data_IF_522999345395
#
_entry.id   IF_522999345395
#
_cell.length_a   1.000
_cell.length_b   1.000
_cell.length_c   1.000
_cell.angle_alpha   90.00
_cell.angle_beta   90.00
_cell.angle_gamma   90.00
#
_symmetry.space_group_name_H-M   'P 1'
#
loop_
_entity.id
_entity.type
_entity.pdbx_description
1 polymer ?
#
# COMPACT_ATOMS: atom_id res chain seq x y z
N UNK A 1 -17.09 15.92 3.29
CA UNK A 1 -18.03 14.97 3.86
C UNK A 1 -18.92 15.35 5.23
N UNK A 2 -17.98 15.75 6.10
CA UNK A 2 -18.55 15.46 7.46
C UNK A 2 -19.13 17.53 7.47
N UNK A 3 -17.89 18.75 6.89
CA UNK A 3 -18.36 19.48 6.29
C UNK A 3 -19.15 20.28 5.68
N UNK A 4 -19.47 19.37 4.74
CA UNK A 4 -20.81 19.42 3.56
C UNK A 4 -22.10 19.31 4.34
N UNK A 5 -22.15 17.87 5.62
CA UNK A 5 -22.87 17.92 6.39
C UNK A 5 -23.09 18.91 7.05
N UNK A 6 -22.60 20.08 7.11
CA UNK A 6 -22.64 21.46 8.46
C UNK A 6 -22.13 20.97 9.49
N UNK A 7 -20.80 19.79 9.49
CA UNK A 7 -19.79 20.06 10.45
C UNK A 7 -18.76 20.94 11.02
N UNK A 8 -18.61 21.45 11.82
CA UNK A 8 -16.86 22.26 12.00
C UNK A 8 -16.05 21.05 11.96
N UNK A 9 -14.99 21.26 11.30
CA UNK A 9 -14.11 20.74 10.54
C UNK A 9 -12.89 21.39 10.88
N UNK A 10 -11.66 20.61 11.45
CA UNK A 10 -10.51 20.94 11.70
C UNK A 10 -9.68 19.54 11.12
N UNK A 11 -8.36 19.81 10.18
CA UNK A 11 -7.24 18.92 10.23
C UNK A 11 -5.86 19.14 11.16
N UNK A 12 -5.59 17.96 10.92
CA UNK A 12 -4.38 17.99 12.17
C UNK A 12 -3.51 17.33 11.43
N UNK A 13 -2.14 17.97 10.89
CA UNK A 13 -1.25 17.01 10.23
C UNK A 13 0.12 17.19 10.82
N UNK A 14 0.82 16.16 10.96
CA UNK A 14 2.24 15.93 11.41
C UNK A 14 3.01 16.77 10.77
N UNK A 15 3.50 16.32 9.38
CA UNK A 15 4.44 17.22 8.47
C UNK A 15 4.04 18.17 7.86
N UNK A 16 5.28 18.97 7.17
CA UNK A 16 4.66 20.60 6.89
C UNK A 16 3.71 20.70 5.22
N UNK A 17 3.12 19.61 5.18
CA UNK A 17 2.38 19.49 3.59
C UNK A 17 1.42 18.45 3.91
N UNK A 18 0.58 18.81 3.43
CA UNK A 18 -0.45 17.64 3.18
C UNK A 18 -0.63 17.04 1.92
N UNK A 19 -1.29 15.57 2.30
CA UNK A 19 -1.22 14.42 1.57
C UNK A 19 -1.05 13.49 1.89
N UNK A 20 0.67 12.85 2.77
CA UNK A 20 1.47 12.39 3.69
C UNK A 20 1.62 11.37 2.53
N UNK A 21 1.43 9.90 2.78
CA UNK A 21 1.78 8.69 1.82
C UNK A 21 0.96 9.11 0.61
N UNK A 22 0.01 8.93 1.12
CA UNK A 22 -1.33 9.33 -0.36
C UNK A 22 -1.02 9.94 -1.38
N UNK A 23 -0.36 11.07 -1.41
CA UNK A 23 0.14 11.89 -2.57
C UNK A 23 1.83 10.71 -3.27
N UNK A 24 2.25 10.25 -2.62
CA UNK A 24 2.96 9.08 -3.40
C UNK A 24 2.15 7.96 -4.25
N UNK A 25 1.50 8.11 -3.92
CA UNK A 25 0.93 6.39 -4.43
C UNK A 25 0.48 6.70 -6.00
N UNK A 26 0.36 5.56 -6.68
CA UNK A 26 -0.77 5.96 -7.95
C UNK A 26 -2.00 6.73 -8.17
N UNK A 27 -2.58 7.12 -7.07
CA UNK A 27 -3.87 7.51 -6.55
C UNK A 27 -4.93 6.44 -7.26
N UNK A 28 -5.00 5.37 -6.98
CA UNK A 28 -5.83 4.72 -7.65
C UNK A 28 -6.72 4.19 -6.47
N UNK A 29 -7.93 3.98 -6.22
CA UNK A 29 -9.10 4.25 -5.25
C UNK A 29 -9.88 2.83 -6.30
N UNK A 30 -9.59 1.67 -5.41
CA UNK A 30 -10.93 0.30 -5.98
C UNK A 30 -11.80 0.36 -5.32
N UNK A 31 -13.44 0.52 -6.09
CA UNK A 31 -14.53 0.84 -5.72
C UNK A 31 -15.03 -0.37 -6.66
N UNK A 32 -15.97 -1.31 -5.61
CA UNK A 32 -16.95 -2.05 -6.09
C UNK A 32 -18.19 -0.92 -6.22
N UNK A 33 -18.70 -2.01 -7.51
CA UNK A 33 -20.14 -1.10 -8.33
C UNK A 33 -20.05 0.53 -7.94
N UNK A 34 -19.30 0.68 -8.43
CA UNK A 34 -18.93 2.25 -9.02
C UNK A 34 -19.78 2.80 -10.19
N UNK A 35 -19.71 4.22 -9.88
CA UNK A 35 -20.53 4.82 -11.10
C UNK A 35 -20.79 4.34 -12.60
N UNK A 36 -18.98 4.12 -12.60
CA UNK A 36 -18.12 3.84 -13.94
C UNK A 36 -19.02 2.06 -14.23
N UNK A 37 -19.16 1.97 -13.49
CA UNK A 37 -19.46 -0.20 -13.93
C UNK A 37 -20.79 0.20 -14.23
N UNK A 38 -21.81 0.88 -13.30
CA UNK A 38 -23.23 0.90 -13.82
C UNK A 38 -23.51 1.69 -15.01
N UNK A 39 -22.90 2.77 -15.56
CA UNK A 39 -23.03 3.23 -16.60
C UNK A 39 -22.94 2.19 -17.82
N UNK A 40 -21.54 1.41 -17.49
CA UNK A 40 -21.59 0.38 -18.46
C UNK A 40 -22.17 -0.77 -18.67
N UNK A 41 -23.30 -0.67 -17.57
CA UNK A 41 -24.60 -1.56 -17.53
C UNK A 41 -23.64 -2.98 -16.91
N UNK A 42 -22.85 -2.91 -16.35
CA UNK A 42 -21.89 -4.15 -15.37
C UNK A 42 -22.66 -3.91 -13.87
N UNK A 43 -22.83 -5.14 -13.77
CA UNK A 43 -23.39 -5.32 -12.42
C UNK A 43 -22.66 -6.25 -12.00
N UNK A 44 -22.11 -5.39 -10.38
CA UNK A 44 -21.26 -5.96 -9.54
C UNK A 44 -22.14 -5.81 -8.44
N UNK A 45 -22.58 -7.39 -8.44
CA UNK A 45 -23.61 -7.14 -7.01
C UNK A 45 -22.99 -8.03 -5.85
N UNK A 46 -23.44 -7.33 -4.72
CA UNK A 46 -23.10 -7.25 -3.00
C UNK A 46 -22.53 -8.89 -2.86
N UNK A 47 -23.59 -9.55 -3.56
CA UNK A 47 -22.76 -11.27 -3.10
C UNK A 47 -21.28 -11.97 -3.23
N UNK A 48 -21.10 -11.10 -4.92
CA UNK A 48 -20.51 -11.38 -5.46
C UNK A 48 -19.08 -11.17 -5.45
N UNK A 49 -19.14 -9.63 -4.91
CA UNK A 49 -18.27 -9.13 -4.33
C UNK A 49 -17.46 -9.30 -3.00
N UNK A 50 -18.38 -9.53 -1.97
CA UNK A 50 -18.01 -10.02 -0.66
C UNK A 50 -17.28 -11.28 -0.98
N UNK A 51 -17.80 -12.36 -1.30
CA UNK A 51 -17.14 -13.58 -1.76
C UNK A 51 -15.68 -13.73 -2.19
N UNK A 52 -15.46 -12.62 -3.05
CA UNK A 52 -13.98 -12.29 -4.05
C UNK A 52 -13.03 -11.15 -2.70
N UNK A 53 -13.77 -10.46 -1.96
CA UNK A 53 -13.24 -9.68 -1.11
C UNK A 53 -12.86 -10.90 -0.08
N UNK A 54 -13.69 -11.86 0.38
CA UNK A 54 -12.88 -12.86 1.27
C UNK A 54 -12.32 -14.32 1.05
N UNK A 55 -12.26 -14.06 -0.06
CA UNK A 55 -11.55 -15.19 -0.71
C UNK A 55 -10.02 -14.29 -1.19
N UNK A 56 -9.76 -13.11 -0.86
CA UNK A 56 -9.02 -12.59 -1.21
C UNK A 56 -7.62 -12.21 -0.44
N UNK A 57 -8.57 -11.42 0.86
CA UNK A 57 -8.36 -10.66 1.70
C UNK A 57 -8.01 -12.03 3.49
N UNK A 58 -8.90 -13.34 3.28
CA UNK A 58 -8.78 -14.35 4.16
C UNK A 58 -8.99 -15.55 3.52
N UNK A 59 -8.21 -16.29 2.57
CA UNK A 59 -8.02 -17.45 1.83
C UNK A 59 -7.90 -18.33 3.24
N UNK A 60 -7.66 -18.31 4.10
CA UNK A 60 -7.24 -19.66 4.86
C UNK A 60 -8.81 -19.81 5.21
N UNK A 61 -9.39 -18.55 5.41
CA UNK A 61 -10.72 -18.91 6.79
C UNK A 61 -12.15 -19.13 5.67
N UNK A 62 -11.73 -18.39 4.49
CA UNK A 62 -12.63 -18.44 3.55
C UNK A 62 -13.73 -20.03 3.21
N UNK A 63 -15.14 -19.92 3.76
CA UNK A 63 -15.88 -21.04 2.87
C UNK A 63 -16.73 -20.82 2.39
N UNK A 64 -17.32 -21.11 1.13
CA UNK A 64 -17.95 -20.42 0.52
C UNK A 64 -19.91 -20.63 0.85
N UNK A 65 -20.03 -21.83 1.34
CA UNK A 65 -20.80 -22.11 1.94
C UNK A 65 -20.80 -22.38 3.31
N UNK A 66 -20.43 -21.50 3.98
CA UNK A 66 -20.35 -21.51 5.30
C UNK A 66 -21.00 -19.78 5.68
N UNK A 67 -21.60 -20.00 6.68
CA UNK A 67 -22.51 -18.55 7.30
C UNK A 67 -21.27 -17.36 7.63
N UNK A 68 -21.23 -16.09 6.91
CA UNK A 68 -20.43 -14.83 6.96
C UNK A 68 -19.26 -15.37 5.95
N UNK A 69 -19.53 -16.39 5.25
CA UNK A 69 -18.32 -16.67 4.05
C UNK A 69 -17.08 -17.68 4.96
N UNK A 70 -17.35 -17.79 6.59
CA UNK A 70 -16.58 -18.50 6.87
C UNK A 70 -15.44 -17.81 7.83
N UNK A 71 -15.83 -16.62 7.84
CA UNK A 71 -15.15 -15.56 8.57
C UNK A 71 -15.97 -14.83 9.85
N UNK A 72 -15.36 -14.53 10.36
CA UNK A 72 -15.88 -13.49 11.75
C UNK A 72 -16.59 -12.67 11.74
N UNK A 73 -17.60 -12.82 12.48
CA UNK A 73 -18.87 -11.92 11.97
C UNK A 73 -18.24 -10.61 12.33
N UNK A 74 -17.11 -9.86 12.87
CA UNK A 74 -16.41 -8.59 12.67
C UNK A 74 -15.82 -8.08 11.44
N UNK A 75 -15.40 -9.66 10.97
CA UNK A 75 -14.51 -9.44 9.57
C UNK A 75 -15.71 -9.19 8.77
N UNK A 76 -16.67 -9.93 8.47
CA UNK A 76 -17.68 -10.36 6.93
C UNK A 76 -18.48 -8.96 7.36
N UNK A 77 -18.71 -8.19 8.47
CA UNK A 77 -19.34 -6.96 8.75
C UNK A 77 -18.60 -5.48 7.90
N UNK A 78 -17.30 -5.68 8.47
CA UNK A 78 -16.06 -4.44 7.63
C UNK A 78 -16.51 -5.02 5.80
N UNK A 79 -16.13 -5.86 5.54
CA UNK A 79 -16.37 -6.19 4.17
C UNK A 79 -18.06 -5.73 3.69
N UNK A 80 -18.94 -5.81 4.38
CA UNK A 80 -20.41 -5.63 4.06
C UNK A 80 -20.54 -3.93 3.85
N UNK A 81 -20.01 -3.36 5.10
CA UNK A 81 -19.83 -2.12 5.26
C UNK A 81 -18.83 -1.17 3.97
N UNK A 82 -18.31 -1.82 3.75
CA UNK A 82 -17.20 -1.32 2.29
C UNK A 82 -17.65 -1.34 1.11
N UNK A 83 -18.39 -2.92 0.76
CA UNK A 83 -19.43 -2.68 -0.32
C UNK A 83 -20.41 -1.51 -0.33
N UNK A 84 -21.36 -1.47 1.25
CA UNK A 84 -22.39 -0.77 0.66
C UNK A 84 -21.91 0.81 1.08
N UNK A 85 -20.99 0.97 1.22
CA UNK A 85 -20.78 2.74 1.56
C UNK A 85 -19.29 3.18 0.02
N UNK A 86 -19.06 2.01 -0.42
CA UNK A 86 -17.44 2.49 -1.20
C UNK A 86 -18.16 3.66 -2.31
N UNK A 87 -18.85 3.37 -3.19
CA UNK A 87 -19.50 3.44 -4.11
C UNK A 87 -20.00 4.82 -3.96
N UNK A 88 -20.97 4.70 -2.91
CA UNK A 88 -21.55 5.78 -2.05
C UNK A 88 -20.79 7.25 -2.04
N UNK A 89 -19.73 6.85 -1.49
CA UNK A 89 -18.89 7.89 -1.02
C UNK A 89 -17.84 8.60 -2.34
N UNK A 90 -17.57 7.40 -3.39
CA UNK A 90 -17.06 7.87 -4.39
C UNK A 90 -18.32 8.99 -5.33
N UNK A 91 -19.30 8.22 -5.27
CA UNK A 91 -20.77 9.42 -5.94
C UNK A 91 -20.65 10.83 -5.35
N UNK A 92 -20.85 10.50 -4.06
CA UNK A 92 -20.74 11.75 -3.25
C UNK A 92 -19.49 12.97 -3.62
N UNK A 93 -17.97 12.51 -3.67
CA UNK A 93 -17.35 13.20 -3.53
C UNK A 93 -16.88 13.44 -5.55
N UNK A 94 -17.63 13.17 -6.04
CA UNK A 94 -18.31 13.45 -7.63
C UNK A 94 -18.85 14.79 -7.98
N UNK A 95 -20.19 14.22 -7.04
CA UNK A 95 -20.86 15.48 -7.22
C UNK A 95 -20.55 16.50 -6.57
N UNK A 96 -20.03 16.65 -5.33
CA UNK A 96 -19.57 18.06 -4.83
C UNK A 96 -18.35 18.59 -5.66
N UNK A 97 -17.60 17.68 -6.46
CA UNK A 97 -16.72 18.63 -7.30
C UNK A 97 -15.17 18.37 -6.76
N UNK A 98 -15.35 17.51 -5.81
CA UNK A 98 -14.14 17.02 -4.89
C UNK A 98 -13.50 16.51 -5.73
N UNK A 99 -13.43 15.41 -6.25
CA UNK A 99 -12.76 13.98 -7.42
C UNK A 99 -13.34 14.73 -8.66
N UNK A 100 -12.29 15.00 -9.66
CA UNK A 100 -12.52 14.79 -11.42
C UNK A 100 -11.76 12.96 -11.28
N UNK A 101 -13.27 12.38 -11.30
CA UNK A 101 -12.85 10.35 -11.74
C UNK A 101 -13.07 10.22 -12.37
N UNK A 102 -12.37 9.36 -13.07
CA UNK A 102 -12.60 8.23 -14.50
C UNK A 102 -12.15 7.11 -13.85
N UNK A 103 -12.56 5.88 -14.85
CA UNK A 103 -12.18 4.64 -14.68
C UNK A 103 -10.57 4.80 -15.00
N UNK A 104 -9.66 4.21 -14.04
CA UNK A 104 -8.20 3.79 -13.96
C UNK A 104 -7.91 2.89 -15.01
N UNK A 105 -7.14 3.10 -16.40
CA UNK A 105 -6.21 2.25 -17.03
C UNK A 105 -5.07 2.24 -17.15
N UNK A 106 -4.92 0.71 -16.96
CA UNK A 106 -3.14 0.80 -17.02
C UNK A 106 -2.77 1.40 -18.59
N UNK A 107 -1.58 2.07 -18.26
CA UNK A 107 -1.07 2.68 -18.99
C UNK A 107 -0.37 1.73 -20.38
N UNK A 108 -0.47 0.65 -20.38
CA UNK A 108 0.45 -0.48 -21.31
C UNK A 108 -1.05 -0.76 -21.70
N UNK A 109 -2.34 -0.66 -21.38
CA UNK A 109 -2.74 -1.68 -21.81
C UNK A 109 -4.25 -0.46 -21.75
N UNK A 110 -5.11 -0.75 -22.90
CA UNK A 110 -6.45 -0.01 -23.50
C UNK A 110 -7.28 -0.86 -22.97
N UNK A 111 -7.56 -0.66 -21.98
CA UNK A 111 -8.66 -1.42 -20.99
C UNK A 111 -8.76 -1.33 -19.81
N UNK A 112 -9.66 -1.51 -18.78
CA UNK A 112 -10.08 -0.78 -17.61
C UNK A 112 -8.91 -2.10 -16.74
N UNK A 113 -8.22 -1.75 -15.92
CA UNK A 113 -7.31 -2.16 -14.80
C UNK A 113 -7.91 -3.15 -14.49
N UNK A 114 -7.56 -4.69 -14.58
CA UNK A 114 -7.72 -6.09 -14.24
C UNK A 114 -7.63 -5.88 -12.34
N UNK A 115 -8.65 -6.30 -11.59
CA UNK A 115 -7.97 -6.98 -10.17
C UNK A 115 -7.15 -8.00 -10.07
N UNK A 116 -6.70 -7.61 -8.73
CA UNK A 116 -5.98 -8.94 -8.24
C UNK A 116 -7.03 -10.17 -7.99
N UNK A 117 -6.11 -11.19 -8.42
CA UNK A 117 -6.98 -12.59 -8.82
C UNK A 117 -8.13 -12.09 -9.68
N UNK A 118 -8.29 -11.34 -10.87
CA UNK A 118 -8.96 -11.57 -11.77
C UNK A 118 -9.61 -13.19 -12.35
N UNK A 119 -8.79 -14.00 -11.98
CA UNK A 119 -9.19 -15.24 -12.61
C UNK A 119 -9.74 -16.39 -12.08
N UNK A 120 -9.67 -15.83 -10.53
CA UNK A 120 -10.77 -16.88 -9.15
C UNK A 120 -12.26 -16.67 -9.70
N UNK A 121 -12.99 -17.71 -9.54
CA UNK A 121 -14.38 -17.93 -9.71
C UNK A 121 -14.93 -17.13 -8.97
N UNK A 122 -14.96 -16.80 -8.13
CA UNK A 122 -15.76 -15.73 -6.99
C UNK A 122 -15.40 -14.40 -7.68
N UNK A 123 -14.60 -14.09 -8.81
CA UNK A 123 -14.32 -12.63 -9.36
C UNK A 123 -15.38 -12.40 -10.67
N UNK A 124 -16.48 -12.05 -10.33
CA UNK A 124 -17.77 -12.16 -11.15
C UNK A 124 -17.49 -10.51 -12.20
N UNK A 125 -16.51 -9.59 -12.08
CA UNK A 125 -16.05 -8.30 -12.23
C UNK A 125 -14.89 -8.19 -12.46
N UNK A 126 -14.03 -9.21 -12.86
CA UNK A 126 -12.35 -8.78 -12.90
C UNK A 126 -12.11 -7.75 -13.03
N UNK A 127 -12.67 -7.03 -13.88
CA UNK A 127 -11.90 -5.44 -14.10
C UNK A 127 -12.76 -4.09 -14.04
N UNK A 128 -12.51 -3.01 -13.88
CA UNK A 128 -13.49 -1.41 -14.30
C UNK A 128 -13.64 -1.51 -12.46
N UNK A 129 -13.24 -1.59 -11.59
CA UNK A 129 -13.83 -1.59 -10.04
C UNK A 129 -12.61 -0.65 -9.40
N UNK A 130 -10.89 -0.26 -10.55
CA UNK A 130 -9.97 0.37 -10.01
C UNK A 130 -10.83 1.72 -10.52
N UNK A 131 -10.69 3.17 -9.57
CA UNK A 131 -10.68 4.50 -10.24
C UNK A 131 -9.73 5.52 -9.83
N UNK A 132 -9.32 6.33 -10.71
CA UNK A 132 -8.37 7.24 -11.04
C UNK A 132 -9.16 8.42 -10.76
N UNK A 133 -7.93 9.77 -10.70
CA UNK A 133 -8.13 10.96 -10.75
C UNK A 133 -7.89 11.61 -12.07
N UNK A 134 -8.43 12.70 -12.72
CA UNK A 134 -7.53 13.56 -14.31
C UNK A 134 -6.77 14.38 -13.25
N UNK A 135 -5.84 14.94 -14.04
CA UNK A 135 -5.60 16.63 -14.21
C UNK A 135 -6.01 17.76 -14.49
N UNK A 136 -6.02 18.87 -14.95
CA UNK A 136 -6.41 20.06 -15.93
C UNK A 136 -6.66 19.97 -17.10
N UNK A 137 -5.60 19.05 -18.02
CA UNK A 137 -5.60 18.77 -18.88
C UNK A 137 -6.03 17.04 -19.58
N UNK A 138 -6.56 16.67 -18.61
CA UNK A 138 -7.54 15.48 -18.72
C UNK A 138 -6.87 14.46 -18.85
N UNK A 139 -4.93 14.38 -18.08
CA UNK A 139 -4.52 12.71 -18.01
C UNK A 139 -4.43 12.24 -16.91
N UNK A 140 -4.39 11.23 -16.70
CA UNK A 140 -4.67 10.16 -15.83
C UNK A 140 -3.75 10.97 -14.49
N UNK A 141 -4.16 11.45 -13.40
CA UNK A 141 -3.37 11.55 -12.02
C UNK A 141 -3.10 10.92 -11.29
N UNK A 142 -2.03 10.86 -10.75
CA UNK A 142 -1.50 10.10 -9.28
C UNK A 142 -1.72 10.52 -7.83
N UNK A 143 -0.82 9.68 -6.94
CA UNK A 143 -2.12 10.45 -5.84
C UNK A 143 -1.46 12.05 -5.46
N UNK A 144 -0.29 12.55 -5.71
CA UNK A 144 -0.42 13.46 -6.17
C UNK A 144 -1.47 14.59 -6.57
N UNK A 145 -1.88 14.39 -7.21
CA UNK A 145 -3.23 14.96 -8.36
C UNK A 145 -4.53 14.43 -7.22
N UNK A 146 -4.79 13.42 -6.43
CA UNK A 146 -5.91 12.87 -5.90
C UNK A 146 -5.75 13.90 -4.43
N UNK A 147 -4.56 13.98 -3.60
CA UNK A 147 -4.36 14.85 -2.67
C UNK A 147 -4.46 16.26 -3.06
N UNK A 148 -4.01 16.80 -4.21
CA UNK A 148 -4.05 18.07 -5.00
C UNK A 148 -5.58 18.98 -5.16
N UNK A 149 -6.77 17.97 -5.72
CA UNK A 149 -8.02 17.63 -5.67
C UNK A 149 -8.62 17.92 -4.27
N UNK A 150 -8.46 16.94 -3.39
CA UNK A 150 -8.92 17.50 -2.06
C UNK A 150 -8.69 18.47 -1.57
N UNK A 151 -7.18 18.90 -1.39
CA UNK A 151 -6.42 20.05 -1.16
C UNK A 151 -7.43 21.53 -1.38
N UNK A 152 -7.60 21.28 -2.93
CA UNK A 152 -8.42 22.16 -3.56
C UNK A 152 -9.61 22.55 -2.77
N UNK A 153 -10.22 21.32 -2.63
CA UNK A 153 -11.85 21.37 -2.13
C UNK A 153 -11.74 22.11 -0.73
N UNK A 154 -11.13 21.27 0.34
CA UNK A 154 -10.81 21.65 1.70
C UNK A 154 -10.68 23.09 1.66
N UNK A 155 -10.21 23.51 0.60
CA UNK A 155 -9.65 25.28 0.98
C UNK A 155 -10.86 26.11 0.45
N UNK A 156 -11.43 25.48 -0.40
CA UNK A 156 -13.00 26.20 -1.10
C UNK A 156 -13.85 25.82 -0.22
N UNK A 157 -14.08 25.10 0.91
CA UNK A 157 -15.09 25.06 2.08
C UNK A 157 -14.73 25.59 3.04
N UNK A 158 -13.61 25.80 3.22
CA UNK A 158 -13.19 26.84 4.55
C UNK A 158 -12.61 26.27 5.55
N UNK A 159 -12.01 24.72 4.88
CA UNK A 159 -11.87 24.12 6.46
C UNK A 159 -10.43 24.06 6.69
N UNK A 160 -10.03 24.18 7.72
CA UNK A 160 -8.54 24.34 8.07
C UNK A 160 -7.82 23.26 8.05
N UNK A 161 -6.33 23.36 7.41
CA UNK A 161 -5.56 22.63 7.91
C UNK A 161 -3.96 22.91 8.60
N UNK A 162 -4.35 22.19 9.83
CA UNK A 162 -3.10 23.09 10.55
C UNK A 162 -1.62 21.51 10.03
N UNK A 163 -0.96 22.35 9.78
CA UNK A 163 0.54 21.68 9.17
C UNK A 163 1.24 21.90 10.48
N UNK A 164 2.25 20.85 10.63
CA UNK A 164 3.35 21.16 11.49
C UNK A 164 3.15 20.81 12.87
N UNK A 165 1.55 20.14 12.86
CA UNK A 165 0.92 20.14 14.43
C UNK A 165 0.99 18.74 14.25
N UNK A 166 1.75 17.82 15.60
CA UNK A 166 1.91 16.44 15.82
C UNK A 166 0.65 16.01 16.70
N UNK A 167 -0.51 15.50 16.50
CA UNK A 167 -1.35 15.11 17.97
C UNK A 167 -0.50 14.23 18.31
N UNK A 168 -0.78 14.60 20.31
CA UNK A 168 -0.32 14.06 20.92
C UNK A 168 -0.66 13.10 22.00
N UNK A 169 -1.84 13.55 22.48
CA UNK A 169 -2.83 12.78 23.64
C UNK A 169 -4.11 13.49 22.92
N UNK A 170 -5.14 12.59 23.36
CA UNK A 170 -6.38 12.54 23.48
C UNK A 170 -7.23 12.91 24.83
N UNK A 171 -8.23 13.70 25.07
CA UNK A 171 -8.54 14.56 25.91
C UNK A 171 -10.46 13.96 26.19
N UNK A 172 -10.31 13.15 27.42
CA UNK A 172 -11.56 12.85 27.76
C UNK A 172 -11.90 13.36 28.69
N UNK A 173 -13.15 13.33 29.40
CA UNK A 173 -14.16 13.61 30.42
C UNK A 173 -14.41 12.74 31.17
N UNK A 174 -15.11 13.21 32.97
CA UNK A 174 -14.87 11.99 33.70
C UNK A 174 -15.54 10.66 33.12
N UNK A 175 -16.25 11.03 32.14
CA UNK A 175 -16.99 9.32 31.48
C UNK A 175 -16.39 8.51 30.85
N UNK A 176 -14.72 9.17 30.38
CA UNK A 176 -13.93 8.48 29.48
C UNK A 176 -14.53 9.16 28.21
N UNK A 177 -15.73 10.06 28.02
CA UNK A 177 -15.59 9.94 26.81
C UNK A 177 -14.64 11.12 25.97
N UNK A 178 -14.28 11.07 25.04
CA UNK A 178 -13.55 11.78 24.09
C UNK A 178 -14.07 12.95 23.25
N UNK A 179 -13.07 14.12 24.23
CA UNK A 179 -13.82 15.67 23.94
C UNK A 179 -12.51 15.93 23.17
N UNK A 180 -11.70 15.93 22.87
CA UNK A 180 -10.75 16.48 22.14
C UNK A 180 -9.42 16.19 21.94
N UNK A 181 -8.03 16.67 21.27
CA UNK A 181 -7.16 16.21 21.90
C UNK A 181 -5.83 17.41 22.01
N UNK A 182 -4.96 17.57 22.46
CA UNK A 182 -3.56 17.87 22.71
C UNK A 182 -2.78 17.56 21.19
N UNK A 183 -2.26 18.51 20.65
CA UNK A 183 -1.55 18.44 19.66
C UNK A 183 0.30 19.61 19.78
N UNK A 184 1.18 19.11 19.02
CA UNK A 184 2.63 19.56 19.45
C UNK A 184 2.82 20.49 18.01
N UNK A 185 3.17 21.72 18.02
CA UNK A 185 3.72 22.42 17.45
C UNK A 185 4.76 22.97 17.90
N UNK A 186 5.51 22.38 16.99
CA UNK A 186 6.92 22.73 17.92
C UNK A 186 7.26 22.18 19.48
N UNK A 187 7.64 23.68 20.27
CA UNK A 187 7.46 22.87 21.35
C UNK A 187 6.33 23.59 22.44
N UNK A 188 5.42 23.94 22.00
CA UNK A 188 3.92 24.27 22.14
C UNK A 188 2.77 23.56 22.33
N UNK A 189 1.86 23.55 22.90
CA UNK A 189 0.67 22.34 22.88
C UNK A 189 -0.70 23.17 22.86
N UNK A 190 -0.82 22.85 21.40
CA UNK A 190 -2.27 23.21 21.45
C UNK A 190 -3.58 22.54 21.18
N UNK A 191 -4.49 22.82 22.31
CA UNK A 191 -5.75 21.92 22.53
C UNK A 191 -6.80 22.50 21.66
N UNK A 192 -7.34 21.37 21.09
CA UNK A 192 -8.20 21.72 20.23
C UNK A 192 -9.30 20.58 20.76
N UNK A 193 -10.84 21.40 20.97
CA UNK A 193 -11.86 21.05 21.41
C UNK A 193 -12.53 19.88 20.24
N UNK A 194 -13.32 18.82 20.66
CA UNK A 194 -13.91 18.12 19.40
C UNK A 194 -15.48 17.62 20.28
N UNK A 195 -16.63 18.38 19.80
CA UNK A 195 -17.50 18.14 19.97
C UNK A 195 -18.20 16.45 19.54
N UNK A 196 -17.97 16.23 18.52
CA UNK A 196 -18.76 15.25 18.04
C UNK A 196 -17.49 13.76 18.17
N UNK A 197 -16.32 14.18 18.05
CA UNK A 197 -15.34 12.68 18.43
C UNK A 197 -14.07 13.39 16.95
N UNK A 198 -12.86 12.65 17.22
CA UNK A 198 -11.82 12.63 16.89
C UNK A 198 -11.33 11.45 15.58
N UNK A 199 -11.22 11.58 14.43
CA UNK A 199 -11.32 10.51 13.65
C UNK A 199 -9.45 10.27 13.29
N UNK A 200 -9.05 9.15 13.80
CA UNK A 200 -7.84 9.27 13.27
C UNK A 200 -7.21 8.81 11.48
N UNK A 201 -6.76 9.53 10.85
CA UNK A 201 -6.37 9.07 9.46
C UNK A 201 -4.92 9.82 9.13
N UNK A 202 -3.93 9.08 10.22
CA UNK A 202 -2.53 9.29 10.49
C UNK A 202 -1.50 8.26 9.65
N UNK A 203 -2.22 7.49 8.67
CA UNK A 203 -1.34 6.38 8.13
C UNK A 203 -1.01 5.19 9.09
N UNK A 204 0.34 4.54 8.86
CA UNK A 204 0.85 3.43 9.64
C UNK A 204 1.65 3.49 10.58
N UNK A 205 2.34 2.33 10.29
CA UNK A 205 3.69 2.45 11.67
C UNK A 205 5.26 1.79 11.05
N UNK A 206 5.45 2.00 10.06
CA UNK A 206 6.47 1.22 8.88
C UNK A 206 7.73 2.17 9.15
N UNK A 207 7.58 3.17 9.72
CA UNK A 207 9.01 4.27 9.91
C UNK A 207 9.03 3.98 11.22
N UNK A 208 8.38 3.24 12.14
CA UNK A 208 8.98 2.93 13.71
C UNK A 208 9.02 1.68 13.78
N UNK A 209 10.51 1.59 13.61
CA UNK A 209 11.17 0.48 13.64
C UNK A 209 10.97 -0.20 15.11
N UNK A 210 10.44 0.22 16.29
CA UNK A 210 10.10 -0.92 17.16
C UNK A 210 8.71 -1.87 17.37
N UNK A 211 7.58 -0.86 16.62
CA UNK A 211 6.64 -1.09 16.11
C UNK A 211 6.73 -2.08 15.01
N UNK A 212 7.68 -2.16 13.93
CA UNK A 212 7.85 -3.24 13.02
C UNK A 212 8.60 -4.48 13.74
N UNK A 213 9.52 -4.08 14.91
CA UNK A 213 9.61 -5.28 15.61
C UNK A 213 8.31 -6.26 16.41
N UNK A 214 7.87 -5.53 16.57
CA UNK A 214 6.90 -6.03 17.74
C UNK A 214 5.82 -6.95 16.71
N UNK A 215 5.27 -6.28 16.05
CA UNK A 215 3.98 -6.30 14.87
C UNK A 215 4.37 -7.28 13.71
N UNK A 216 6.03 -7.36 12.82
CA UNK A 216 6.07 -8.23 11.80
C UNK A 216 6.92 -9.16 12.40
N UNK A 217 6.52 -10.14 11.60
CA UNK A 217 6.88 -11.80 11.95
C UNK A 217 8.22 -11.78 10.68
N UNK A 218 8.08 -10.84 9.49
CA UNK A 218 9.46 -10.76 8.80
C UNK A 218 10.45 -9.52 8.64
N UNK A 219 11.24 -9.42 8.17
CA UNK A 219 12.38 -8.39 8.44
C UNK A 219 11.69 -6.95 7.40
N UNK A 220 11.70 -5.85 7.84
CA UNK A 220 11.29 -4.85 6.85
C UNK A 220 12.45 -4.01 6.79
N UNK A 221 12.59 -4.01 5.57
CA UNK A 221 14.26 -3.08 5.57
C UNK A 221 14.21 -1.99 4.88
N UNK A 222 12.79 -1.33 4.64
CA UNK A 222 12.75 -0.32 3.92
C UNK A 222 11.05 -0.39 3.81
N UNK A 223 10.69 1.04 3.57
CA UNK A 223 9.22 1.37 3.42
C UNK A 223 8.55 2.74 2.01
N UNK A 224 8.00 2.44 1.52
CA UNK A 224 7.73 3.54 0.37
C UNK A 224 6.78 4.20 0.62
N UNK A 225 6.46 4.69 2.36
CA UNK A 225 5.66 5.55 3.26
C UNK A 225 6.08 6.60 3.13
N UNK A 226 6.02 7.84 3.61
CA UNK A 226 6.32 8.88 3.69
C UNK A 226 7.13 8.57 5.20
N UNK A 227 8.44 9.43 6.02
CA UNK A 227 8.89 9.21 6.79
C UNK A 227 8.44 9.55 8.51
N UNK A 228 7.09 10.23 8.06
CA UNK A 228 6.65 10.59 9.32
C UNK A 228 5.36 9.70 9.63
N UNK A 229 5.22 8.49 8.81
CA UNK A 229 4.88 7.51 9.02
C UNK A 229 4.94 6.60 10.14
N UNK A 230 4.26 6.71 11.28
CA UNK A 230 5.26 6.18 12.71
C UNK A 230 4.04 5.49 13.76
N UNK A 231 3.32 5.76 13.85
CA UNK A 231 2.66 4.93 13.97
C UNK A 231 1.96 5.43 15.43
N UNK A 232 1.69 6.75 15.59
CA UNK A 232 1.71 7.81 16.76
C UNK A 232 -0.21 7.45 17.15
N UNK A 233 -0.79 7.30 16.55
CA UNK A 233 -2.38 6.81 17.01
C UNK A 233 -1.94 5.38 17.14
N UNK A 234 -1.38 4.71 17.32
CA UNK A 234 -1.29 3.01 18.22
C UNK A 234 -1.39 3.32 19.58
N UNK A 235 -0.26 4.61 20.25
CA UNK A 235 -0.43 5.22 21.74
C UNK A 235 -1.39 5.82 22.24
N UNK A 236 -1.69 6.75 21.14
CA UNK A 236 -2.72 7.49 21.63
C UNK A 236 -4.48 6.92 21.47
N UNK A 237 -4.20 6.02 20.77
CA UNK A 237 -5.89 5.51 21.10
C UNK A 237 -5.86 4.10 22.02
N UNK A 238 -4.84 3.67 22.22
CA UNK A 238 -4.63 2.44 23.54
C UNK A 238 -4.57 3.28 24.24
N UNK A 239 -4.32 4.44 24.70
CA UNK A 239 -4.27 5.60 25.98
C UNK A 239 -5.93 5.72 26.31
N UNK A 240 -6.72 5.58 25.31
CA UNK A 240 -8.21 5.72 25.88
C UNK A 240 -8.83 4.36 25.74
N UNK A 241 -8.85 3.02 25.59
CA UNK A 241 -8.99 1.87 25.17
C UNK A 241 -9.37 1.80 23.85
N UNK A 242 -9.15 2.20 23.22
CA UNK A 242 -9.10 2.11 21.95
C UNK A 242 -9.11 0.21 21.13
N UNK A 243 -9.83 -0.60 20.75
CA UNK A 243 -9.50 -1.66 20.62
C UNK A 243 -8.79 -1.55 19.14
N UNK A 244 -7.29 -2.55 19.34
CA UNK A 244 -6.45 -2.55 18.12
C UNK A 244 -6.97 -4.28 17.26
N UNK A 245 -6.80 -4.26 16.11
CA UNK A 245 -6.67 -5.64 15.46
C UNK A 245 -5.34 -5.83 14.29
N UNK A 246 -5.39 -7.08 13.30
CA UNK A 246 -4.89 -7.14 12.67
C UNK A 246 -3.24 -6.59 12.56
N UNK A 247 -2.92 -6.31 13.80
CA UNK A 247 -1.58 -5.25 13.75
C UNK A 247 -0.34 -5.75 12.84
N UNK A 248 -0.41 -7.85 12.56
CA UNK A 248 0.77 -7.92 11.48
C UNK A 248 0.18 -7.67 10.13
N UNK A 249 -0.68 -7.43 9.63
CA UNK A 249 -1.20 -6.85 8.49
C UNK A 249 -0.42 -5.68 7.74
N UNK A 250 -0.39 -6.49 6.65
CA UNK A 250 0.78 -5.23 6.11
C UNK A 250 0.77 -5.04 4.15
N UNK A 251 0.44 -4.08 4.05
CA UNK A 251 0.72 -3.87 2.36
C UNK A 251 2.20 -4.19 2.12
N UNK A 252 2.61 -5.19 1.32
CA UNK A 252 4.28 -5.45 1.10
C UNK A 252 4.76 -5.03 -0.39
N UNK A 253 5.82 -4.71 -0.33
CA UNK A 253 6.64 -4.29 -1.87
C UNK A 253 7.66 -4.94 -1.55
N UNK A 254 8.04 -5.35 -2.57
CA UNK A 254 9.65 -5.92 -3.13
C UNK A 254 10.49 -4.41 -3.29
N UNK A 255 11.56 -4.46 -2.70
CA UNK A 255 12.62 -3.24 -2.82
C UNK A 255 13.90 -3.43 -3.08
N UNK A 256 14.75 -2.66 -3.83
CA UNK A 256 15.59 -3.03 -4.26
C UNK A 256 16.66 -3.01 -3.04
N UNK A 257 17.62 -3.93 -2.78
CA UNK A 257 18.40 -4.03 -1.15
C UNK A 257 19.45 -2.88 -1.08
N UNK A 258 19.51 -2.32 -2.08
CA UNK A 258 20.80 -1.68 -2.01
C UNK A 258 19.82 0.12 -1.64
N UNK A 259 19.29 0.15 -2.19
CA UNK A 259 18.17 1.47 -2.11
C UNK A 259 17.71 1.68 -0.25
N UNK A 260 17.39 0.00 0.30
CA UNK A 260 16.79 -0.11 1.68
C UNK A 260 17.61 -0.19 2.79
N UNK A 261 18.90 -0.14 2.12
CA UNK A 261 20.09 -0.14 3.65
C UNK A 261 20.89 1.10 3.32
N UNK A 262 20.63 1.65 1.89
CA UNK A 262 20.94 3.38 1.90
C UNK A 262 19.61 4.10 2.69
N UNK A 263 18.82 4.25 2.79
CA UNK A 263 17.96 4.59 2.98
C UNK A 263 16.51 3.95 3.21
N UNK A 264 16.07 3.93 4.53
CA UNK A 264 14.54 3.29 4.87
C UNK A 264 13.56 3.73 3.87
N UNK A 265 13.69 5.14 4.18
CA UNK A 265 12.72 5.91 3.21
C UNK A 265 12.89 5.07 1.71
N UNK A 266 12.73 4.76 1.17
CA UNK A 266 12.53 4.20 -0.57
C UNK A 266 11.45 5.37 -1.08
N UNK A 267 11.92 5.66 -2.59
CA UNK A 267 11.34 6.27 -3.34
C UNK A 267 10.08 5.57 -3.88
N UNK A 268 10.27 4.05 -4.78
CA UNK A 268 9.25 3.07 -4.75
C UNK A 268 9.62 2.15 -4.65
N UNK A 269 8.72 0.99 -4.84
CA UNK A 269 9.50 -0.58 -4.83
C UNK A 269 8.53 -1.11 -6.43
N UNK A 270 8.88 -2.36 -6.52
CA UNK A 270 8.25 -3.29 -7.90
C UNK A 270 7.38 -3.55 -7.80
N UNK A 271 6.39 -2.39 -8.14
CA UNK A 271 5.12 -2.64 -8.63
C UNK A 271 4.46 -3.76 -9.74
N UNK A 272 4.60 -4.02 -10.76
CA UNK A 272 5.14 -4.95 -11.27
C UNK A 272 5.99 -5.42 -12.40
N UNK A 273 6.74 -6.97 -12.69
CA UNK A 273 7.60 -7.48 -13.02
C UNK A 273 7.11 -6.81 -14.56
N UNK A 274 7.98 -6.43 -15.48
CA UNK A 274 7.89 -5.85 -16.49
C UNK A 274 8.41 -6.82 -17.57
N UNK A 275 7.85 -7.29 -19.15
CA UNK A 275 8.44 -8.33 -19.72
C UNK A 275 8.33 -9.52 -19.65
N UNK A 276 8.32 -10.69 -20.65
CA UNK A 276 8.01 -11.87 -20.98
C UNK A 276 9.32 -12.69 -20.16
N UNK A 277 10.62 -12.12 -20.11
CA UNK A 277 11.72 -12.87 -19.83
C UNK A 277 12.40 -12.51 -18.45
N UNK A 278 11.74 -12.16 -17.73
CA UNK A 278 12.35 -11.86 -16.20
C UNK A 278 11.66 -12.95 -15.42
N UNK A 279 12.59 -13.56 -14.55
CA UNK A 279 11.98 -14.82 -13.43
C UNK A 279 12.60 -14.02 -11.72
N UNK A 280 11.88 -14.64 -11.07
CA UNK A 280 12.41 -14.09 -9.74
C UNK A 280 12.96 -15.71 -9.12
N UNK A 281 14.11 -15.54 -8.74
CA UNK A 281 15.14 -16.92 -7.97
C UNK A 281 15.66 -16.67 -6.30
N UNK A 282 15.90 -17.08 -5.68
CA UNK A 282 16.09 -17.30 -4.23
C UNK A 282 17.54 -17.54 -4.25
N UNK A 283 18.10 -17.27 -3.16
CA UNK A 283 19.65 -17.75 -2.66
C UNK A 283 19.77 -19.73 -3.51
N UNK A 284 19.09 -20.17 -3.38
CA UNK A 284 19.13 -21.41 -4.26
C UNK A 284 18.79 -21.39 -5.55
N UNK A 285 18.85 -20.60 -6.12
CA UNK A 285 18.60 -20.52 -8.02
C UNK A 285 17.02 -21.12 -7.98
N UNK A 286 16.35 -21.10 -7.11
CA UNK A 286 15.24 -21.67 -7.20
C UNK A 286 13.53 -20.38 -7.38
N UNK A 287 12.85 -20.86 -8.58
CA UNK A 287 11.62 -20.02 -8.82
C UNK A 287 10.90 -20.53 -7.46
N UNK A 288 10.15 -19.77 -7.28
CA UNK A 288 9.38 -19.70 -6.13
C UNK A 288 7.80 -19.13 -5.71
N UNK A 289 8.07 -18.44 -6.72
CA UNK A 289 6.88 -17.40 -7.01
C UNK A 289 6.43 -17.03 -8.51
N UNK A 290 5.36 -16.31 -8.58
CA UNK A 290 4.85 -16.40 -9.62
C UNK A 290 4.69 -14.66 -10.05
N UNK A 291 5.84 -14.29 -10.79
CA UNK A 291 6.17 -13.08 -11.10
C UNK A 291 4.88 -11.62 -11.49
N UNK A 292 4.14 -12.30 -12.01
CA UNK A 292 3.10 -11.42 -12.34
C UNK A 292 2.03 -11.37 -11.16
N UNK A 293 1.93 -12.07 -10.16
CA UNK A 293 0.90 -11.94 -9.47
C UNK A 293 1.35 -10.47 -8.83
N UNK A 294 0.31 -9.62 -8.10
CA UNK A 294 0.57 -8.18 -7.65
C UNK A 294 1.71 -8.11 -6.69
N UNK A 295 1.88 -6.96 -6.75
CA UNK A 295 3.14 -6.98 -5.60
C UNK A 295 3.48 -7.87 -4.23
N UNK A 296 1.91 -7.00 -3.27
CA UNK A 296 1.67 -7.84 -2.40
C UNK A 296 1.98 -8.90 -2.25
N UNK A 297 0.80 -9.92 -3.11
CA UNK A 297 1.40 -11.38 -2.96
C UNK A 297 2.09 -11.55 -3.20
N UNK A 298 3.20 -11.21 -4.00
CA UNK A 298 4.61 -11.67 -4.59
C UNK A 298 5.15 -11.64 -3.27
N UNK A 299 5.41 -10.55 -2.35
CA UNK A 299 5.86 -10.21 -1.30
C UNK A 299 5.77 -10.95 -0.41
N UNK A 300 4.84 -11.73 -0.25
CA UNK A 300 4.75 -12.61 0.98
C UNK A 300 5.62 -13.43 1.15
N UNK A 301 6.10 -14.08 -0.30
CA UNK A 301 7.30 -15.09 -0.46
C UNK A 301 8.68 -14.67 0.94
N UNK A 302 8.61 -14.35 0.76
CA UNK A 302 9.53 -13.47 1.73
C UNK A 302 9.84 -13.64 3.29
N UNK A 303 8.52 -13.81 3.76
CA UNK A 303 8.16 -14.56 5.04
C UNK A 303 7.88 -15.89 5.19
N UNK A 304 8.09 -16.53 4.24
CA UNK A 304 8.53 -18.46 4.15
C UNK A 304 9.91 -19.09 5.28
N UNK A 305 9.48 -19.27 5.93
CA UNK A 305 10.61 -20.09 7.13
C UNK A 305 10.87 -21.24 6.81
N UNK A 306 11.81 -21.64 6.46
CA UNK A 306 12.68 -23.03 6.33
C UNK A 306 12.83 -23.65 7.71
N UNK A 307 11.76 -24.96 8.37
CA UNK A 307 11.97 -24.96 9.50
C UNK A 307 13.33 -26.11 9.34
N UNK A 308 13.55 -26.70 8.57
CA UNK A 308 14.62 -27.64 8.16
C UNK A 308 15.99 -27.37 7.67
N UNK A 309 16.31 -25.84 7.87
CA UNK A 309 17.50 -25.28 7.33
C UNK A 309 17.35 -23.88 8.15
N UNK A 310 16.26 -23.53 9.20
CA UNK A 310 16.27 -22.43 10.50
C UNK A 310 16.53 -21.34 9.97
N UNK A 311 15.96 -20.87 8.56
CA UNK A 311 15.97 -19.81 7.93
C UNK A 311 14.99 -19.12 7.01
N UNK A 312 14.86 -18.29 6.30
CA UNK A 312 14.31 -17.41 5.77
C UNK A 312 14.48 -17.56 4.20
N UNK A 313 14.48 -18.58 3.74
CA UNK A 313 14.92 -19.31 2.77
C UNK A 313 14.90 -17.89 1.38
N UNK A 314 13.91 -17.02 1.34
CA UNK A 314 13.59 -15.98 0.34
C UNK A 314 13.72 -14.68 0.88
N UNK A 315 14.47 -14.53 1.71
CA UNK A 315 14.59 -13.00 2.49
C UNK A 315 14.97 -12.24 1.39
N UNK A 316 16.37 -12.97 0.81
CA UNK A 316 16.81 -11.98 -0.52
C UNK A 316 16.25 -12.67 -1.78
N UNK A 317 15.92 -12.17 -2.73
CA UNK A 317 15.37 -12.54 -3.92
C UNK A 317 16.37 -12.22 -5.37
N UNK A 318 16.27 -12.50 -6.06
CA UNK A 318 17.17 -12.05 -7.90
C UNK A 318 16.16 -11.88 -8.99
N UNK A 319 16.17 -11.17 -9.23
CA UNK A 319 15.18 -10.73 -10.55
C UNK A 319 16.56 -10.74 -11.47
N UNK A 320 16.42 -12.02 -12.49
CA UNK A 320 16.99 -12.42 -13.68
C UNK A 320 16.39 -12.25 -15.04
N UNK A 321 17.05 -11.50 -15.49
CA UNK A 321 16.37 -11.26 -17.27
C UNK A 321 17.80 -11.23 -18.20
N UNK A 322 16.80 -10.96 -19.65
CA UNK A 322 17.95 -10.95 -20.50
C UNK A 322 18.11 -9.81 -21.24
N UNK A 323 19.26 -9.37 -22.07
CA UNK A 323 19.38 -8.63 -22.63
C UNK A 323 18.35 -7.77 -23.35
N UNK A 324 17.54 -8.62 -23.98
CA UNK A 324 16.22 -8.37 -24.97
C UNK A 324 14.95 -7.14 -23.94
N UNK A 325 15.30 -8.23 -22.77
CA UNK A 325 14.45 -7.55 -21.67
C UNK A 325 14.72 -6.00 -21.00
N UNK A 326 16.06 -6.12 -21.18
CA UNK A 326 16.54 -4.78 -20.27
C UNK A 326 16.59 -3.98 -21.45
N UNK A 327 16.54 -3.59 -22.79
CA UNK A 327 16.75 -2.66 -23.86
C UNK A 327 14.83 -2.51 -24.23
N UNK A 328 13.86 -3.35 -24.27
CA UNK A 328 12.48 -2.93 -24.40
C UNK A 328 11.81 -2.53 -23.53
N UNK A 329 12.46 -2.53 -22.24
CA UNK A 329 12.00 -2.51 -20.91
C UNK A 329 12.64 -1.60 -19.67
N UNK A 330 14.03 -0.65 -20.96
CA UNK A 330 14.52 0.37 -19.89
C UNK A 330 13.42 1.66 -19.58
N UNK A 331 13.78 1.83 -18.14
CA UNK A 331 13.48 2.84 -17.73
C UNK A 331 11.85 2.38 -16.97
N UNK A 332 11.52 1.43 -16.99
CA UNK A 332 10.39 0.42 -16.25
C UNK A 332 10.92 0.07 -14.92
N UNK A 333 11.25 0.59 -13.88
CA UNK A 333 11.50 -0.03 -12.71
C UNK A 333 10.90 -1.19 -12.45
N UNK A 334 11.88 -1.94 -12.14
CA UNK A 334 13.33 -2.11 -11.42
C UNK A 334 14.51 -2.35 -12.40
N UNK A 335 14.05 -2.66 -13.98
CA UNK A 335 14.79 -2.02 -14.82
C UNK A 335 15.86 -0.76 -15.16
N UNK A 336 16.64 -0.48 -14.98
CA UNK A 336 17.39 0.76 -15.25
C UNK A 336 17.25 1.62 -16.82
N UNK A 337 17.52 2.91 -16.96
CA UNK A 337 17.26 3.23 -17.74
C UNK A 337 18.35 2.80 -18.93
N UNK A 338 19.46 2.83 -18.32
CA UNK A 338 20.71 2.16 -19.02
C UNK A 338 21.32 0.96 -18.51
N UNK A 339 21.12 0.27 -18.71
CA UNK A 339 21.72 -1.32 -17.77
C UNK A 339 23.25 -1.14 -17.33
N UNK A 340 23.16 -1.51 -15.98
CA UNK A 340 24.07 -0.98 -15.05
C UNK A 340 24.85 0.19 -14.97
N UNK A 341 23.27 1.10 -14.89
CA UNK A 341 23.98 2.50 -14.40
C UNK A 341 23.22 2.44 -12.89
N UNK A 342 23.02 1.37 -12.26
CA UNK A 342 21.98 1.42 -10.68
C UNK A 342 23.05 0.48 -9.99
N UNK A 343 23.32 0.68 -9.40
CA UNK A 343 24.09 -0.20 -7.62
C UNK A 343 23.43 -1.02 -7.38
N UNK A 344 22.22 -1.61 -7.69
CA UNK A 344 21.20 -3.11 -7.45
C UNK A 344 21.08 -3.60 -9.12
N UNK A 345 21.66 -3.57 -10.00
CA UNK A 345 21.89 -3.79 -10.87
C UNK A 345 23.65 -4.61 -11.39
N UNK A 346 23.56 -5.88 -11.40
CA UNK A 346 24.44 -6.43 -12.01
C UNK A 346 24.85 -7.28 -13.15
N UNK A 347 25.86 -6.97 -14.19
CA UNK A 347 25.39 -7.84 -15.97
C UNK A 347 26.59 -8.55 -15.73
N UNK A 348 26.18 -10.20 -16.82
CA UNK A 348 27.18 -11.19 -17.39
C UNK A 348 26.95 -11.44 -18.34
N UNK A 349 27.66 -11.83 -19.01
CA UNK A 349 28.02 -12.42 -20.77
C UNK A 349 27.87 -14.05 -20.56
N UNK A 350 27.06 -14.47 -19.58
CA UNK A 350 26.41 -15.98 -19.42
C UNK A 350 26.83 -15.93 -17.58
N UNK A 351 25.47 -17.16 -17.88
CA UNK A 351 24.82 -17.58 -15.86
C UNK A 351 26.35 -17.40 -15.00
N UNK A 352 27.14 -18.40 -15.61
CA UNK A 352 28.50 -18.19 -14.63
C UNK A 352 29.05 -17.29 -14.45
N UNK A 353 29.18 -16.16 -14.89
CA UNK A 353 29.85 -14.71 -15.30
C UNK A 353 29.27 -13.94 -14.35
N UNK A 354 27.86 -14.06 -14.30
CA UNK A 354 26.83 -13.44 -13.79
C UNK A 354 26.97 -13.67 -12.03
N UNK A 355 26.79 -15.04 -11.95
CA UNK A 355 26.73 -15.45 -10.48
C UNK A 355 27.93 -15.35 -9.47
N UNK A 356 28.83 -15.53 -10.43
CA UNK A 356 30.28 -14.86 -10.11
C UNK A 356 30.11 -13.45 -9.55
N UNK A 357 29.59 -12.46 -10.12
CA UNK A 357 29.38 -10.85 -10.20
C UNK A 357 28.48 -10.64 -9.06
N UNK A 358 27.31 -11.64 -8.85
CA UNK A 358 26.62 -11.66 -8.03
C UNK A 358 26.98 -12.12 -6.27
N UNK A 359 28.01 -13.01 -6.48
CA UNK A 359 28.72 -13.74 -5.16
C UNK A 359 29.62 -12.78 -4.62
N UNK A 360 30.62 -11.66 -5.61
CA UNK A 360 31.18 -10.73 -5.26
C UNK A 360 30.77 -9.23 -4.57
N UNK A 361 29.43 -9.29 -5.38
CA UNK A 361 28.61 -8.05 -4.59
C UNK A 361 27.81 -8.24 -3.20
N UNK A 362 27.20 -9.54 -3.16
CA UNK A 362 27.11 -9.65 -1.71
C UNK A 362 28.02 -9.98 -0.82
N UNK A 363 29.11 -10.00 -1.19
CA UNK A 363 30.41 -10.35 -0.26
C UNK A 363 30.57 -8.68 0.30
N UNK A 364 30.40 -8.03 -0.45
CA UNK A 364 30.80 -6.31 -0.76
C UNK A 364 29.88 -5.63 0.36
N UNK A 365 28.43 -6.41 0.25
CA UNK A 365 27.54 -5.67 1.24
C UNK A 365 26.92 -6.61 2.78
N UNK A 366 27.63 -7.88 2.30
CA UNK A 366 27.57 -8.78 3.48
C UNK A 366 27.15 -8.50 4.88
N UNK A 367 27.82 -7.74 5.78
CA UNK A 367 27.41 -6.71 6.88
C UNK A 367 25.68 -6.39 6.78
N UNK A 368 24.94 -6.24 6.03
CA UNK A 368 23.89 -6.31 5.91
C UNK A 368 22.90 -6.89 5.56
N UNK A 369 22.97 -8.40 5.02
CA UNK A 369 22.36 -8.96 4.52
C UNK A 369 21.78 -10.04 5.14
N UNK A 370 21.95 -9.59 6.35
CA UNK A 370 21.44 -10.75 7.17
C UNK A 370 21.82 -12.46 7.30
N UNK A 371 23.31 -12.03 6.88
CA UNK A 371 24.12 -13.39 6.28
C UNK A 371 23.47 -14.55 5.23
N UNK A 372 23.09 -13.89 4.35
CA UNK A 372 23.05 -14.37 3.06
C UNK A 372 24.12 -14.81 2.26
N UNK A 373 24.48 -15.83 2.02
CA UNK A 373 25.50 -16.67 1.28
C UNK A 373 24.91 -17.33 0.21
N UNK A 374 25.22 -16.79 -0.84
CA UNK A 374 25.35 -17.81 -1.96
C UNK A 374 25.47 -19.17 -2.19
N UNK A 375 25.24 -20.22 -2.25
CA UNK A 375 25.55 -21.41 -2.79
C UNK A 375 26.42 -21.27 -4.64
N UNK A 376 27.33 -21.62 -4.06
CA UNK A 376 28.06 -21.43 -5.68
C UNK A 376 28.11 -22.67 -6.69
N UNK A 377 27.23 -23.70 -5.43
CA UNK A 377 26.98 -24.75 -6.66
C UNK A 377 26.19 -24.99 -8.09
#
# INVERSE_FOLDING_TARGET
VAKDNGDEVIIVEKAGFFGGTSSKTAGVIWVPNSVFLRDQGISDSKDDCLRYLARFSFPRDYHPDAENLGLRASEYALLEAFYDNASVALDRLIKLGVLDAVEWRMWALDRPTPDYLDNVEENKVAQGRAVGVVDAEGNIGQGIELMGQMDRALKKMGVPVLLKHAADRLVTDDSGRVIGLIAKHGDQEVAIKANKGVIFASGGYSHNTGYVADFQRVAVDGSCAMPVSTGDFLKIASDVGAKMGNMSGAWRMQLPFEQATATRAVPAGVFYVPGDSMLQVNKYGRRVVNEKRNYNDRSEIHGVYDPGKAEFTNHLMFMVYDQRTAEAFAGNFPIPVTPGSDAYTVSGTSVSALSGKLIERLAAISGDTGGVVLDGG
#
